data_IF_877047561082
#
_entry.id   IF_877047561082
#
_cell.length_a   1.000
_cell.length_b   1.000
_cell.length_c   1.000
_cell.angle_alpha   90.00
_cell.angle_beta   90.00
_cell.angle_gamma   90.00
#
_symmetry.space_group_name_H-M   'P 1'
#
loop_
_entity.id
_entity.type
_entity.pdbx_description
1 polymer ?
#
# COMPACT_ATOMS: atom_id res chain seq x y z
N UNK A 1 -6.33 6.61 6.78
CA UNK A 1 -5.48 5.42 7.30
C UNK A 1 -5.85 4.81 8.21
N UNK A 2 -7.26 3.80 8.41
CA UNK A 2 -7.46 2.97 10.03
C UNK A 2 -6.49 2.27 10.20
N UNK A 3 -5.72 2.69 11.17
CA UNK A 3 -4.70 2.30 11.51
C UNK A 3 -5.19 0.81 12.62
N UNK A 4 -4.53 0.09 13.32
CA UNK A 4 -4.64 -1.25 13.66
C UNK A 4 -5.99 -1.08 14.37
N UNK A 5 -7.29 -1.24 13.57
CA UNK A 5 -8.28 -1.96 14.60
C UNK A 5 -8.46 -3.44 14.77
N UNK A 6 -8.04 -3.07 15.65
CA UNK A 6 -7.92 -4.95 16.32
C UNK A 6 -9.26 -5.66 16.85
N UNK A 7 -10.48 -4.63 16.41
CA UNK A 7 -11.79 -5.50 16.64
C UNK A 7 -12.82 -4.88 15.61
N UNK A 8 -14.10 -5.72 15.14
CA UNK A 8 -15.35 -4.57 14.84
C UNK A 8 -15.68 -3.67 15.37
N UNK A 9 -15.65 -3.73 16.63
CA UNK A 9 -16.38 -2.29 17.55
C UNK A 9 -15.47 -0.95 17.04
N UNK A 10 -14.25 -1.37 17.26
CA UNK A 10 -13.36 0.33 16.72
C UNK A 10 -13.68 0.68 15.49
N UNK A 11 -14.02 -0.38 14.15
CA UNK A 11 -14.84 0.47 13.29
C UNK A 11 -16.02 1.05 13.14
N UNK A 12 -17.04 0.40 14.36
CA UNK A 12 -17.72 1.05 14.26
C UNK A 12 -18.05 2.64 15.38
N UNK A 13 -17.04 2.12 16.16
CA UNK A 13 -16.90 3.32 17.02
C UNK A 13 -16.40 4.79 16.15
N UNK A 14 -15.18 4.25 15.11
CA UNK A 14 -14.33 5.36 14.91
C UNK A 14 -15.82 6.30 13.65
N UNK A 15 -16.42 4.99 12.87
CA UNK A 15 -17.25 5.35 12.10
C UNK A 15 -18.60 6.61 12.53
N UNK A 16 -19.29 6.23 14.01
CA UNK A 16 -19.75 7.02 14.49
C UNK A 16 -19.61 8.13 14.99
N UNK A 17 -18.14 8.17 15.01
CA UNK A 17 -17.26 9.19 15.64
C UNK A 17 -17.14 10.29 14.86
N UNK A 18 -16.58 9.84 13.46
CA UNK A 18 -16.21 10.49 12.36
C UNK A 18 -16.50 11.47 12.03
N UNK A 19 -18.16 12.48 12.20
CA UNK A 19 -18.11 13.46 11.93
C UNK A 19 -18.07 14.65 12.79
N UNK A 20 -17.60 14.21 14.27
CA UNK A 20 -16.84 14.84 15.29
C UNK A 20 -15.16 15.37 14.79
N UNK A 21 -14.99 15.04 14.07
CA UNK A 21 -13.61 16.22 13.76
C UNK A 21 -13.85 16.64 12.95
N UNK A 22 -12.78 18.15 13.07
CA UNK A 22 -13.20 19.34 12.16
C UNK A 22 -12.03 19.38 11.02
N UNK A 23 -11.97 17.56 10.20
CA UNK A 23 -11.54 17.23 8.79
C UNK A 23 -12.62 16.34 8.46
N UNK A 24 -12.64 15.95 7.31
CA UNK A 24 -13.30 14.70 6.45
C UNK A 24 -12.26 13.53 6.68
N UNK A 25 -12.46 12.68 7.26
CA UNK A 25 -12.01 10.76 7.02
C UNK A 25 -12.53 10.23 6.61
N UNK A 26 -11.71 9.51 5.42
CA UNK A 26 -12.17 8.83 4.22
C UNK A 26 -11.85 7.63 5.17
N UNK A 27 -12.56 6.63 5.28
CA UNK A 27 -12.65 5.62 6.19
C UNK A 27 -12.14 4.21 5.13
N UNK A 28 -10.90 3.53 5.47
CA UNK A 28 -10.51 2.21 4.74
C UNK A 28 -10.82 1.34 5.96
N UNK A 29 -11.84 0.70 5.57
CA UNK A 29 -12.10 -0.76 6.67
C UNK A 29 -10.91 -1.85 6.29
N UNK A 30 -9.80 -1.89 7.19
CA UNK A 30 -9.35 -3.20 7.46
C UNK A 30 -9.83 -4.50 7.68
N UNK A 31 -10.25 -5.05 6.66
CA UNK A 31 -10.83 -6.38 6.91
C UNK A 31 -11.18 -6.95 4.96
N UNK A 32 -10.84 -8.42 4.96
CA UNK A 32 -11.09 -8.88 3.72
C UNK A 32 -12.51 -9.77 3.69
N UNK A 33 -13.27 -9.03 4.31
CA UNK A 33 -14.76 -9.12 5.06
C UNK A 33 -15.73 -7.72 4.26
N UNK A 34 -16.03 -8.08 2.95
CA UNK A 34 -17.02 -7.07 2.37
C UNK A 34 -18.04 -6.88 3.04
N UNK A 35 -18.88 -7.52 3.59
CA UNK A 35 -19.96 -7.76 4.04
C UNK A 35 -20.23 -6.98 5.54
N UNK A 36 -19.15 -6.66 6.18
CA UNK A 36 -18.69 -5.81 7.27
C UNK A 36 -18.54 -4.20 7.15
N UNK A 37 -17.98 -4.45 5.20
CA UNK A 37 -17.72 -2.88 5.29
C UNK A 37 -19.13 -2.27 4.36
N UNK A 38 -19.88 -3.19 4.08
CA UNK A 38 -21.24 -2.76 3.31
C UNK A 38 -22.78 -2.34 4.62
N UNK A 39 -22.39 -3.24 5.51
CA UNK A 39 -22.85 -3.25 6.82
C UNK A 39 -22.90 -1.82 7.58
N UNK A 40 -21.53 -1.18 7.36
CA UNK A 40 -20.99 0.00 7.69
C UNK A 40 -22.01 1.23 7.14
N UNK A 41 -22.15 0.97 5.65
CA UNK A 41 -22.38 2.10 4.66
C UNK A 41 -20.90 2.07 4.17
N UNK A 42 -19.94 1.80 3.88
CA UNK A 42 -18.41 2.36 3.71
C UNK A 42 -18.83 1.76 2.44
N UNK A 43 -17.85 2.43 1.64
CA UNK A 43 -16.79 1.94 -0.13
C UNK A 43 -15.56 1.60 -0.11
N UNK A 44 -15.27 1.74 0.74
CA UNK A 44 -13.29 1.35 1.32
C UNK A 44 -12.88 0.56 1.84
N UNK A 45 -12.22 -0.61 1.22
CA UNK A 45 -11.05 -1.35 2.36
C UNK A 45 -10.32 -1.67 2.00
N UNK A 46 -9.46 -2.30 3.17
CA UNK A 46 -8.19 -2.46 3.36
C UNK A 46 -7.44 -1.34 4.19
N UNK A 47 -6.05 -0.65 3.32
CA UNK A 47 -5.47 -0.01 4.00
C UNK A 47 -4.41 -0.61 4.62
N UNK A 48 -4.31 -1.54 5.67
CA UNK A 48 -3.34 -2.33 6.37
C UNK A 48 -3.38 -3.75 5.80
N UNK A 49 -4.07 -4.24 5.23
CA UNK A 49 -4.04 -5.65 4.68
C UNK A 49 -2.82 -5.91 3.67
N UNK A 50 -1.97 -6.26 4.39
CA UNK A 50 -0.73 -6.72 4.02
C UNK A 50 -0.10 -7.96 3.48
N UNK A 51 0.20 -7.26 2.33
CA UNK A 51 0.48 -8.61 0.90
C UNK A 51 1.96 -9.11 1.36
N UNK A 52 2.85 -8.17 2.00
CA UNK A 52 4.17 -8.25 2.27
C UNK A 52 4.42 -7.48 3.67
N UNK A 53 5.80 -7.93 4.46
CA UNK A 53 6.05 -6.87 5.40
C UNK A 53 6.89 -5.65 4.99
N UNK A 54 8.00 -5.66 6.14
CA UNK A 54 9.12 -4.30 6.36
C UNK A 54 10.40 -4.87 5.81
N UNK A 55 11.07 -3.82 5.48
CA UNK A 55 12.32 -3.42 4.97
C UNK A 55 12.60 -4.04 6.32
N UNK A 56 12.89 -2.84 7.79
CA UNK A 56 13.42 -3.02 8.57
C UNK A 56 13.29 -5.14 9.48
N UNK A 57 12.28 -5.50 9.19
CA UNK A 57 12.64 -6.70 10.16
C UNK A 57 13.12 -7.98 8.73
N UNK A 58 13.65 -7.55 7.99
CA UNK A 58 13.65 -8.28 6.12
C UNK A 58 12.44 -8.98 5.80
N UNK A 59 11.23 -8.78 5.85
CA UNK A 59 9.91 -8.81 5.70
C UNK A 59 9.35 -8.87 4.11
N UNK A 60 9.68 -7.69 3.86
CA UNK A 60 9.27 -7.26 2.60
C UNK A 60 9.78 -8.06 1.45
N UNK A 61 9.17 -8.57 0.43
CA UNK A 61 9.14 -9.50 -0.43
C UNK A 61 9.93 -9.50 -1.56
N UNK A 62 11.01 -9.15 -1.55
CA UNK A 62 11.83 -8.93 -2.94
C UNK A 62 12.54 -9.69 -3.87
N UNK A 63 12.62 -9.30 -5.17
CA UNK A 63 12.98 -10.67 -6.12
C UNK A 63 14.21 -10.36 -6.26
N UNK A 64 15.20 -9.83 -5.50
CA UNK A 64 16.49 -10.32 -5.33
C UNK A 64 16.49 -10.27 -3.89
N UNK A 65 17.97 -11.46 -3.14
CA UNK A 65 18.01 -11.75 -2.12
C UNK A 65 18.38 -10.03 -0.62
N UNK A 66 17.96 -9.86 0.27
CA UNK A 66 18.46 -8.95 0.95
C UNK A 66 19.86 -9.16 0.89
N UNK A 67 20.39 -7.57 0.74
CA UNK A 67 21.94 -7.62 1.18
C UNK A 67 22.70 -7.75 2.00
N UNK A 68 22.29 -7.95 3.41
CA UNK A 68 22.92 -7.99 4.35
C UNK A 68 21.99 -9.48 5.17
N UNK A 69 21.41 -10.32 4.15
CA UNK A 69 20.85 -11.82 4.25
C UNK A 69 20.53 -12.27 2.57
N UNK A 70 21.63 -12.90 2.31
CA UNK A 70 21.83 -13.27 0.83
C UNK A 70 21.36 -14.09 0.56
N UNK A 71 20.87 -15.38 1.91
CA UNK A 71 19.67 -16.37 1.59
C UNK A 71 18.20 -16.37 1.35
N UNK A 72 18.18 -14.87 1.86
CA UNK A 72 16.77 -14.24 2.10
C UNK A 72 16.22 -13.45 1.17
N UNK A 73 14.84 -13.50 0.63
CA UNK A 73 14.12 -12.41 -0.14
C UNK A 73 12.80 -12.14 1.11
N UNK A 74 12.39 -12.19 1.74
CA UNK A 74 11.54 -11.72 3.16
C UNK A 74 10.09 -12.51 2.82
N UNK A 75 8.70 -12.54 2.68
CA UNK A 75 7.81 -13.36 2.48
C UNK A 75 6.58 -12.61 2.21
N UNK A 76 5.65 -13.43 1.47
CA UNK A 76 4.75 -12.84 0.98
C UNK A 76 3.21 -13.53 2.16
N UNK A 77 2.75 -12.84 2.49
CA UNK A 77 1.84 -13.06 3.30
C UNK A 77 0.34 -13.47 2.93
N UNK A 78 0.34 -12.61 1.98
CA UNK A 78 -1.34 -12.83 0.89
C UNK A 78 -0.42 -13.90 -0.28
N UNK A 79 -1.23 -14.98 -0.07
CA UNK A 79 -0.78 -15.93 -1.37
C UNK A 79 -1.79 -15.20 -2.80
N UNK A 80 -1.25 -15.74 -3.98
CA UNK A 80 -1.86 -14.32 -5.24
C UNK A 80 -2.84 -15.56 -5.73
N UNK A 81 -3.70 -16.68 -5.07
CA UNK A 81 -5.24 -16.72 -5.57
C UNK A 81 -5.99 -15.87 -3.99
N UNK A 82 -5.50 -16.24 -3.05
CA UNK A 82 -6.69 -15.61 -2.50
C UNK A 82 -6.54 -14.06 -2.29
N UNK A 83 -4.99 -13.54 -2.95
CA UNK A 83 -5.21 -11.73 -3.52
C UNK A 83 -5.93 -11.48 -4.74
N UNK A 84 -5.84 -12.39 -5.63
CA UNK A 84 -6.58 -12.16 -6.60
C UNK A 84 -8.14 -12.46 -6.65
N UNK A 85 -8.54 -13.15 -5.93
CA UNK A 85 -10.06 -13.71 -5.21
C UNK A 85 -10.32 -11.81 -4.34
N UNK A 86 -9.93 -11.63 -3.70
CA UNK A 86 -9.95 -10.02 -2.55
C UNK A 86 -10.15 -8.82 -4.22
N UNK A 87 -9.02 -9.48 -4.50
CA UNK A 87 -8.75 -7.77 -5.38
C UNK A 87 -10.33 -7.64 -6.75
N UNK A 88 -10.96 -8.84 -6.72
CA UNK A 88 -11.54 -9.12 -7.79
C UNK A 88 -13.06 -8.49 -7.14
N UNK A 89 -13.34 -9.51 -5.94
CA UNK A 89 -14.73 -9.12 -4.96
C UNK A 89 -14.85 -7.79 -5.58
N UNK A 90 -13.35 -6.59 -4.56
CA UNK A 90 -13.32 -5.75 -4.80
C UNK A 90 -14.26 -4.98 -5.82
N UNK A 91 -13.68 -5.23 -7.05
CA UNK A 91 -13.88 -4.65 -8.06
C UNK A 91 -15.41 -4.96 -8.96
N UNK A 92 -15.83 -6.43 -8.77
CA UNK A 92 -17.30 -6.66 -8.85
C UNK A 92 -18.46 -5.76 -7.29
N UNK A 93 -18.14 -5.26 -6.77
CA UNK A 93 -18.81 -4.93 -5.22
C UNK A 93 -18.19 -2.98 -5.45
N UNK A 94 -17.84 -2.77 -6.41
CA UNK A 94 -17.60 -0.78 -6.73
C UNK A 94 -16.83 -0.92 -5.15
N UNK A 95 -16.40 -1.46 -4.60
CA UNK A 95 -15.41 -1.24 -3.24
C UNK A 95 -14.17 -0.40 -3.68
N UNK A 96 -13.53 0.43 -3.27
CA UNK A 96 -11.84 0.98 -3.50
C UNK A 96 -11.23 0.24 -2.21
N UNK A 97 -10.12 -0.53 -3.05
CA UNK A 97 -9.27 -1.32 -1.84
C UNK A 97 -7.80 0.25 -2.09
N UNK A 98 -7.40 -0.78 -0.79
CA UNK A 98 -6.09 0.13 -0.49
C UNK A 98 -5.40 -1.10 0.31
N UNK A 99 -3.38 -1.81 -0.25
CA UNK A 99 -3.07 -2.76 -0.48
C UNK A 99 -1.95 -2.52 0.46
N UNK A 100 -1.35 -2.67 1.57
CA UNK A 100 -0.08 -2.61 2.11
C UNK A 100 1.29 -3.41 0.63
N UNK A 101 2.07 -2.67 0.31
CA UNK A 101 2.64 -3.50 -0.57
C UNK A 101 4.15 -2.55 -0.41
N UNK A 102 5.68 -3.64 0.10
CA UNK A 102 6.34 -2.67 -0.02
C UNK A 102 7.66 -2.93 -1.02
N UNK A 103 7.84 -4.43 -0.78
CA UNK A 103 8.80 -5.46 -1.42
C UNK A 103 8.02 -5.36 -3.05
N UNK A 104 9.33 -5.01 -4.37
CA UNK A 104 9.03 -5.43 -5.19
C UNK A 104 8.41 -6.44 -5.41
N UNK A 105 8.51 -7.55 -5.25
CA UNK A 105 7.74 -9.03 -5.35
C UNK A 105 6.32 -8.48 -5.01
N UNK A 106 6.28 -8.20 -3.80
CA UNK A 106 4.79 -8.02 -3.24
C UNK A 106 4.05 -7.22 -3.90
N UNK A 107 4.69 -5.95 -4.77
CA UNK A 107 3.89 -5.18 -5.67
C UNK A 107 3.88 -5.55 -6.97
N UNK A 108 4.55 -6.47 -7.25
CA UNK A 108 3.98 -7.17 -9.12
C UNK A 108 3.31 -7.87 -8.73
N UNK A 109 2.52 -8.84 -7.44
CA UNK A 109 1.09 -9.87 -6.85
C UNK A 109 0.41 -8.62 -6.88
N UNK A 110 0.50 -7.74 -6.29
CA UNK A 110 -0.68 -6.86 -7.00
C UNK A 110 -1.15 -6.50 -7.97
N UNK A 111 0.17 -5.77 -8.69
CA UNK A 111 -0.30 -5.56 -9.81
C UNK A 111 -1.51 -6.68 -11.11
N UNK A 112 -0.65 -7.70 -10.74
CA UNK A 112 -1.46 -9.03 -11.74
C UNK A 112 -2.65 -8.93 -10.97
N UNK A 113 -2.70 -9.24 -9.98
CA UNK A 113 -4.05 -9.00 -8.76
C UNK A 113 -5.19 -8.18 -10.01
N UNK A 114 -4.67 -6.86 -9.95
CA UNK A 114 -5.49 -5.50 -10.44
C UNK A 114 -5.64 -5.87 -12.24
N UNK A 115 -4.26 -5.99 -12.69
CA UNK A 115 -4.49 -6.14 -14.23
C UNK A 115 -5.65 -7.45 -14.68
N UNK A 116 -5.68 -8.94 -13.90
CA UNK A 116 -7.02 -9.52 -13.90
C UNK A 116 -7.90 -9.53 -13.98
N UNK A 117 -8.46 -8.58 -12.30
CA UNK A 117 -9.68 -7.87 -12.73
C UNK A 117 -10.12 -6.66 -13.62
N UNK A 118 -8.78 -6.36 -13.54
CA UNK A 118 -9.67 -5.31 -15.29
C UNK A 118 -10.02 -6.15 -16.46
N UNK A 119 -9.27 -6.87 -16.66
CA UNK A 119 -9.31 -7.85 -18.12
C UNK A 119 -11.06 -8.42 -17.75
N UNK A 120 -11.07 -8.55 -16.80
CA UNK A 120 -12.70 -9.09 -16.24
C UNK A 120 -13.50 -8.32 -16.18
N UNK A 121 -13.29 -7.11 -16.60
CA UNK A 121 -14.41 -5.53 -16.93
C UNK A 121 -14.49 -4.76 -15.30
N UNK A 122 -12.95 -5.10 -15.20
CA UNK A 122 -13.33 -3.99 -13.80
C UNK A 122 -13.33 -2.84 -14.37
N UNK A 123 -13.22 -1.39 -13.37
CA UNK A 123 -13.48 -0.18 -13.51
C UNK A 123 -12.38 0.59 -12.45
N UNK A 124 -11.10 1.04 -13.84
CA UNK A 124 -10.20 1.80 -13.22
C UNK A 124 -10.58 3.41 -11.94
N UNK A 125 -12.22 3.39 -12.22
CA UNK A 125 -12.69 4.76 -11.66
C UNK A 125 -12.30 4.77 -9.81
N UNK A 126 -12.30 3.36 -9.81
CA UNK A 126 -12.74 2.81 -8.25
C UNK A 126 -11.12 3.56 -7.32
N UNK A 127 -9.97 3.97 -8.74
CA UNK A 127 -9.31 4.84 -7.73
C UNK A 127 -8.64 3.37 -6.40
N UNK A 128 -8.11 2.67 -6.66
CA UNK A 128 -7.55 1.12 -5.74
C UNK A 128 -5.74 2.23 -5.32
N UNK A 129 -5.87 1.53 -4.62
CA UNK A 129 -4.17 2.11 -3.64
C UNK A 129 -3.64 1.47 -3.66
N UNK A 130 -2.31 1.21 -3.24
CA UNK A 130 -0.93 0.67 -3.02
C UNK A 130 -0.41 1.36 -2.24
N UNK A 131 -0.42 1.31 -0.63
CA UNK A 131 0.15 1.88 0.05
C UNK A 131 1.72 1.72 0.36
N UNK A 132 2.17 2.16 0.31
CA UNK A 132 4.04 2.28 0.78
C UNK A 132 4.40 2.62 -0.39
N UNK A 133 4.85 1.21 -1.44
CA UNK A 133 5.29 0.86 -2.49
C UNK A 133 6.75 1.59 -2.41
N UNK A 134 7.25 1.14 -1.77
CA UNK A 134 8.62 1.69 -1.20
C UNK A 134 9.78 1.01 -2.17
N UNK A 135 9.92 -0.40 -2.70
CA UNK A 135 10.55 -1.00 -3.74
C UNK A 135 9.95 -0.81 -5.32
N UNK A 136 9.15 -0.19 -5.73
CA UNK A 136 8.35 -0.48 -6.59
C UNK A 136 9.53 0.03 -8.15
N UNK A 137 9.91 -0.96 -8.92
CA UNK A 137 10.29 -0.76 -9.83
C UNK A 137 9.84 0.40 -11.01
N UNK A 138 10.29 0.86 -12.03
CA UNK A 138 9.99 2.23 -12.73
C UNK A 138 8.79 1.05 -14.08
N UNK A 139 9.47 -0.20 -14.09
CA UNK A 139 7.91 -0.77 -14.77
C UNK A 139 6.96 -0.85 -13.36
N UNK A 140 6.93 -1.55 -13.02
CA UNK A 140 6.34 -1.72 -12.24
C UNK A 140 4.96 -0.04 -11.50
N UNK A 141 5.88 0.90 -11.63
CA UNK A 141 5.22 2.50 -11.39
C UNK A 141 4.39 2.60 -12.61
N UNK A 142 5.11 2.55 -13.85
CA UNK A 142 4.19 2.81 -15.34
C UNK A 142 2.64 2.06 -15.46
N UNK A 143 3.22 0.60 -15.16
CA UNK A 143 1.73 0.05 -15.19
C UNK A 143 0.60 0.02 -14.13
N UNK A 144 1.11 0.56 -12.71
CA UNK A 144 -0.04 0.71 -11.90
C UNK A 144 -0.47 2.63 -12.21
N UNK A 145 0.12 2.96 -13.13
CA UNK A 145 -0.48 4.44 -14.01
C UNK A 145 -1.69 4.45 -14.26
N UNK A 146 -1.22 3.81 -15.44
CA UNK A 146 -1.39 2.79 -16.39
C UNK A 146 -3.13 2.16 -16.13
N UNK A 147 -2.95 1.41 -14.67
CA UNK A 147 -4.46 0.92 -14.17
C UNK A 147 -4.84 2.26 -13.34
N UNK A 148 -4.49 3.48 -13.54
CA UNK A 148 -5.12 3.99 -12.57
C UNK A 148 -5.12 4.08 -11.08
N UNK A 149 -4.10 3.29 -10.40
CA UNK A 149 -3.53 3.04 -9.37
C UNK A 149 -3.14 4.41 -8.35
N UNK A 150 -3.69 4.35 -6.96
CA UNK A 150 -3.23 5.24 -6.84
C UNK A 150 -1.67 4.78 -5.59
N UNK A 151 -0.81 5.83 -5.78
CA UNK A 151 0.44 5.61 -4.79
C UNK A 151 0.32 6.36 -3.95
N UNK A 152 -0.07 5.54 -2.16
CA UNK A 152 0.12 6.41 -1.28
C UNK A 152 1.35 5.95 -0.42
N UNK A 153 2.15 7.05 -0.15
CA UNK A 153 3.54 7.19 0.35
C UNK A 153 3.24 7.96 1.41
N UNK A 154 4.61 7.59 2.12
CA UNK A 154 5.48 8.51 3.39
C UNK A 154 6.80 8.91 3.08
N UNK A 155 6.77 10.45 2.61
CA UNK A 155 7.63 11.07 2.36
C UNK A 155 8.58 11.26 3.16
N UNK A 156 8.43 10.82 4.79
CA UNK A 156 8.90 11.20 5.98
C UNK A 156 10.41 9.50 5.46
N UNK A 157 9.52 8.63 5.28
CA UNK A 157 10.60 7.21 5.31
C UNK A 157 11.54 7.42 4.65
N UNK A 158 11.91 8.24 3.25
CA UNK A 158 13.21 8.35 2.78
C UNK A 158 13.79 9.27 3.19
N UNK A 159 13.25 10.30 4.11
CA UNK A 159 14.35 11.00 4.99
C UNK A 159 14.94 10.04 6.39
N UNK A 160 14.16 9.50 6.84
CA UNK A 160 14.46 8.75 8.05
C UNK A 160 15.29 8.04 7.87
N UNK A 161 14.82 6.60 6.74
CA UNK A 161 15.59 5.71 6.74
C UNK A 161 16.40 5.03 5.02
N UNK A 162 16.18 6.10 4.54
CA UNK A 162 16.79 6.11 2.99
C UNK A 162 18.13 7.15 3.44
N UNK A 163 18.43 7.23 1.68
CA UNK A 163 19.58 7.19 1.84
C UNK A 163 21.25 6.68 1.70
N UNK A 164 22.26 7.25 1.66
CA UNK A 164 23.98 6.92 1.60
C UNK A 164 23.48 6.35 3.31
N UNK A 165 24.25 5.11 3.45
CA UNK A 165 24.34 4.65 5.09
C UNK A 165 23.40 4.73 5.77
N UNK A 166 21.81 4.71 5.43
CA UNK A 166 20.31 4.41 5.68
C UNK A 166 20.42 3.11 5.86
N UNK A 167 19.33 2.42 6.72
CA UNK A 167 18.27 1.62 6.79
C UNK A 167 18.49 0.57 5.23
N UNK A 168 17.83 1.70 4.48
CA UNK A 168 17.57 1.11 3.48
C UNK A 168 18.65 0.32 2.68
N UNK A 169 20.07 1.31 2.49
CA UNK A 169 21.10 0.62 1.53
C UNK A 169 22.07 -0.84 2.59
N UNK A 170 21.72 -0.93 3.30
CA UNK A 170 21.94 -1.93 4.77
C UNK A 170 20.94 -3.38 4.13
N UNK A 171 19.88 -2.87 3.80
CA UNK A 171 18.79 -3.55 3.86
C UNK A 171 18.72 -4.61 2.30
N UNK A 172 19.21 -3.21 1.24
CA UNK A 172 18.88 -3.64 -0.07
C UNK A 172 20.03 -3.37 -1.05
N UNK A 173 21.30 -2.80 -0.45
CA UNK A 173 22.58 -2.61 -1.22
C UNK A 173 21.81 -1.54 -1.97
N UNK A 174 22.76 -1.58 -3.09
CA UNK A 174 22.61 -0.15 -4.67
C UNK A 174 21.05 -0.39 -4.98
N UNK A 175 19.98 -1.04 -4.37
CA UNK A 175 18.80 -0.93 -4.75
C UNK A 175 18.33 0.32 -4.25
N UNK A 176 18.80 0.89 -2.75
CA UNK A 176 18.12 1.71 -2.35
C UNK A 176 18.17 3.02 -3.23
N UNK A 177 18.53 3.22 -3.98
CA UNK A 177 18.86 4.42 -4.97
C UNK A 177 17.49 4.78 -5.49
N UNK A 178 16.71 3.30 -5.39
CA UNK A 178 15.60 3.17 -6.51
C UNK A 178 14.34 3.50 -5.20
N UNK A 179 14.35 3.47 -3.91
CA UNK A 179 13.52 3.28 -3.07
C UNK A 179 13.03 4.69 -2.86
N UNK A 180 11.34 4.49 -2.56
CA UNK A 180 10.42 6.00 -2.91
C UNK A 180 10.84 6.63 -3.79
N UNK A 181 10.80 5.79 -4.35
CA UNK A 181 11.08 6.69 -5.73
C UNK A 181 9.58 7.57 -6.83
N UNK A 182 9.18 8.84 -5.83
CA UNK A 182 8.38 9.35 -6.12
C UNK A 182 8.69 9.97 -7.36
N UNK A 183 9.68 10.58 -8.08
CA UNK A 183 9.82 11.67 -9.11
C UNK A 183 9.63 9.96 -10.16
N UNK A 184 10.13 9.18 -10.07
CA UNK A 184 9.28 7.92 -11.06
C UNK A 184 7.70 8.26 -11.48
N UNK A 185 7.00 7.78 -10.06
CA UNK A 185 5.49 7.90 -10.13
C UNK A 185 5.02 9.45 -10.86
N UNK A 186 5.86 10.47 -10.34
CA UNK A 186 5.30 11.80 -11.09
C UNK A 186 5.27 11.61 -12.30
N UNK A 187 6.63 11.10 -12.60
CA UNK A 187 6.62 10.94 -14.55
C UNK A 187 5.97 10.59 -14.94
N UNK A 188 5.89 8.96 -14.56
CA UNK A 188 4.43 8.50 -14.84
C UNK A 188 3.35 8.78 -15.21
N UNK A 189 3.03 9.99 -14.92
CA UNK A 189 1.86 10.48 -14.38
C UNK A 189 0.49 9.70 -13.43
N UNK A 190 1.48 9.03 -12.51
CA UNK A 190 0.60 8.40 -11.04
C UNK A 190 -0.11 9.74 -10.24
N UNK A 191 -0.80 9.03 -9.64
CA UNK A 191 -2.01 10.25 -8.85
C UNK A 191 -1.17 9.63 -7.70
N UNK A 192 -0.41 10.34 -6.74
CA UNK A 192 0.66 9.92 -5.45
C UNK A 192 0.05 11.02 -4.40
N UNK A 193 -0.41 10.20 -3.29
CA UNK A 193 -0.84 11.32 -2.00
C UNK A 193 0.54 10.83 -1.09
N UNK A 194 0.62 11.90 -0.08
CA UNK A 194 1.58 11.38 0.79
C UNK A 194 0.75 11.34 2.13
N UNK A 195 1.47 10.46 3.65
CA UNK A 195 0.98 10.36 4.42
C UNK A 195 2.18 10.19 5.16
N UNK A 196 1.65 10.19 6.74
CA UNK A 196 3.09 10.07 7.84
C UNK A 196 2.89 8.82 8.34
N UNK A 197 1.90 8.17 7.73
CA UNK A 197 1.67 5.91 8.33
C UNK A 197 1.89 6.50 10.11
N UNK A 198 1.16 7.58 10.32
CA UNK A 198 0.71 7.41 12.24
C UNK A 198 0.40 6.40 12.78
N UNK A 199 1.22 6.01 13.99
CA UNK A 199 1.88 6.56 14.73
C UNK A 199 3.55 6.52 14.64
N UNK A 200 3.74 5.89 13.29
CA UNK A 200 4.63 4.97 13.12
C UNK A 200 6.10 6.10 12.59
N UNK A 201 5.16 7.12 12.06
CA UNK A 201 6.32 8.70 12.11
C UNK A 201 4.89 9.75 12.42
N UNK A 202 5.85 10.61 12.46
CA UNK A 202 4.98 12.33 13.42
C UNK A 202 3.86 12.86 11.74
N UNK A 203 3.06 12.67 12.62
CA UNK A 203 1.85 13.64 11.80
C UNK A 203 2.29 15.05 11.36
N UNK A 204 3.70 15.27 10.27
CA UNK A 204 4.08 16.64 10.02
C UNK A 204 4.20 16.23 8.80
N UNK A 205 2.93 17.12 7.73
CA UNK A 205 3.26 17.17 6.45
C UNK A 205 3.58 17.75 5.85
N UNK A 206 4.51 19.04 6.35
CA UNK A 206 5.18 19.83 5.61
C UNK A 206 7.04 19.18 6.11
N UNK A 207 7.11 18.00 6.44
CA UNK A 207 8.57 17.32 6.38
C UNK A 207 8.46 16.45 5.43
N UNK A 208 7.07 16.13 4.46
CA UNK A 208 7.19 15.38 3.63
C UNK A 208 6.90 16.20 2.58
N UNK A 209 6.74 17.56 2.58
CA UNK A 209 6.58 18.22 1.27
C UNK A 209 8.72 18.58 0.60
#
# INVERSE_FOLDING_TARGET
EGGWLFDDRDAEFIYAHSGEFPVDMPLFYQTMDLAKVWKLGLRRVGGNIMVDGTLSSHSAALSAPYADRPDYRGQIFLPQDGLDEFVQQCYRQDMQLALYSIGDRAIESVLLAHERAIRQGGSTALRHRIEHAIMATPEQIARAADMKLIFSVQPAYAYLWGGKGGMYERRVGERYLRSNNFAAMFAAGAVVCGGSDSDVTEPRPMLGI
#
